data_IF_983597321959
#
_entry.id   IF_983597321959
#
_cell.length_a   1.000
_cell.length_b   1.000
_cell.length_c   1.000
_cell.angle_alpha   90.00
_cell.angle_beta   90.00
_cell.angle_gamma   90.00
#
_symmetry.space_group_name_H-M   'P 1'
#
loop_
_entity.id
_entity.type
_entity.pdbx_description
1 polymer ?
#
# COMPACT_ATOMS: atom_id res chain seq x y z
N UNK A 1 -16.55 15.64 2.44
CA UNK A 1 -16.40 14.75 1.61
C UNK A 1 -15.46 13.66 1.83
N UNK A 2 -15.72 12.82 2.15
CA UNK A 2 -14.34 11.71 2.55
C UNK A 2 -14.93 10.65 1.29
N UNK A 3 -14.45 10.42 0.13
CA UNK A 3 -14.69 8.86 -0.34
C UNK A 3 -13.79 8.03 -0.55
N UNK A 4 -13.71 6.88 -1.47
CA UNK A 4 -12.67 5.97 -1.73
C UNK A 4 -12.11 6.99 -3.20
N UNK A 5 -10.95 6.11 -3.24
CA UNK A 5 -10.24 6.97 -4.40
C UNK A 5 -10.92 6.20 -5.85
N UNK A 6 -11.97 4.69 -5.72
CA UNK A 6 -12.65 4.99 -6.39
C UNK A 6 -14.21 4.60 -5.78
N UNK A 7 -14.59 5.93 -6.04
CA UNK A 7 -16.13 6.03 -5.54
C UNK A 7 -17.22 5.29 -6.27
N UNK A 8 -17.94 4.78 -4.89
CA UNK A 8 -19.19 3.89 -5.95
C UNK A 8 -20.09 4.68 -6.55
N UNK A 9 -20.33 5.82 -6.15
CA UNK A 9 -21.49 6.74 -6.63
C UNK A 9 -20.74 8.25 -6.90
N UNK A 10 -21.69 8.70 -7.54
CA UNK A 10 -21.26 10.45 -8.09
C UNK A 10 -22.76 11.01 -8.45
N UNK A 11 -22.96 12.35 -8.11
CA UNK A 11 -23.74 12.75 -8.75
C UNK A 11 -23.40 13.84 -10.42
N UNK A 12 -22.00 14.18 -9.92
CA UNK A 12 -21.51 14.60 -11.28
C UNK A 12 -19.82 14.71 -11.23
N UNK A 13 -19.72 14.29 -12.61
CA UNK A 13 -18.30 14.14 -12.84
C UNK A 13 -17.18 15.37 -12.67
N UNK A 14 -17.47 16.43 -11.76
CA UNK A 14 -16.62 17.43 -11.44
C UNK A 14 -16.30 17.27 -9.85
N UNK A 15 -17.12 16.33 -10.12
CA UNK A 15 -16.83 15.87 -7.47
C UNK A 15 -15.85 14.84 -7.90
N UNK A 16 -15.20 14.39 -9.10
CA UNK A 16 -13.82 13.72 -8.93
C UNK A 16 -12.42 14.29 -9.06
N UNK A 17 -12.47 15.65 -8.93
CA UNK A 17 -11.03 16.30 -9.13
C UNK A 17 -10.93 16.31 -7.92
N UNK A 18 -10.57 15.28 -6.85
CA UNK A 18 -10.26 16.22 -5.73
C UNK A 18 -8.97 15.35 -4.97
N UNK A 19 -8.53 15.78 -4.05
CA UNK A 19 -7.55 15.58 -3.27
C UNK A 19 -7.14 13.88 -2.88
N UNK A 20 -8.47 13.53 -2.83
CA UNK A 20 -8.31 12.02 -2.53
C UNK A 20 -8.27 11.20 -4.13
N UNK A 21 -8.74 11.68 -4.84
CA UNK A 21 -8.32 10.41 -6.38
C UNK A 21 -7.24 11.15 -6.72
N UNK A 22 -6.76 12.28 -6.42
CA UNK A 22 -5.38 12.79 -6.85
C UNK A 22 -4.31 11.90 -6.13
N UNK A 23 -4.39 12.49 -5.03
CA UNK A 23 -2.91 12.86 -4.02
C UNK A 23 -3.17 11.06 -3.61
N UNK A 24 -4.10 10.47 -2.76
CA UNK A 24 -3.87 9.29 -2.66
C UNK A 24 -4.19 8.07 -3.13
N UNK A 25 -4.71 8.28 -4.63
CA UNK A 25 -4.68 7.44 -5.53
C UNK A 25 -3.52 7.33 -6.26
N UNK A 26 -2.56 8.61 -6.49
CA UNK A 26 -0.79 8.87 -6.58
C UNK A 26 -0.08 8.03 -5.46
N UNK A 27 -0.23 7.37 -4.70
CA UNK A 27 0.25 7.15 -3.63
C UNK A 27 -0.07 5.30 -3.48
N UNK A 28 -1.21 4.83 -4.33
CA UNK A 28 -1.44 3.38 -4.24
C UNK A 28 -0.20 2.72 -5.19
N UNK A 29 0.04 3.44 -6.29
CA UNK A 29 1.27 3.15 -7.42
C UNK A 29 2.37 2.73 -6.77
N UNK A 30 3.24 4.01 -5.95
CA UNK A 30 4.54 4.32 -5.48
C UNK A 30 4.06 2.54 -4.12
N UNK A 31 3.02 2.48 -3.67
CA UNK A 31 3.07 1.22 -2.72
C UNK A 31 3.01 -0.14 -3.25
N UNK A 32 2.51 0.09 -4.63
CA UNK A 32 2.62 -1.13 -5.18
C UNK A 32 4.02 -1.67 -5.76
N UNK A 33 4.69 -0.29 -6.40
CA UNK A 33 6.13 -0.71 -6.35
C UNK A 33 7.10 -0.57 -4.99
N UNK A 34 6.67 -0.66 -3.88
CA UNK A 34 7.66 -0.67 -2.74
C UNK A 34 7.45 -2.06 -2.54
N UNK A 35 6.36 -3.12 -2.85
CA UNK A 35 5.99 -3.84 -2.51
C UNK A 35 6.11 -5.33 -3.62
N UNK A 36 6.32 -4.95 -4.55
CA UNK A 36 7.14 -5.47 -6.42
C UNK A 36 8.50 -5.51 -6.36
N UNK A 37 9.30 -4.12 -5.98
CA UNK A 37 10.17 -3.76 -6.39
C UNK A 37 10.45 -3.34 -7.81
N UNK A 38 11.04 -2.57 -8.57
CA UNK A 38 11.27 -1.92 -9.86
C UNK A 38 10.99 -2.54 -10.77
N UNK A 39 11.32 -4.20 -10.85
CA UNK A 39 11.59 -5.13 -12.34
C UNK A 39 10.18 -5.92 -12.31
N UNK A 40 9.58 -6.22 -11.57
CA UNK A 40 8.10 -6.67 -11.01
C UNK A 40 7.20 -5.45 -11.71
N UNK A 41 7.26 -4.39 -11.29
CA UNK A 41 6.17 -3.48 -11.31
C UNK A 41 6.51 -3.15 -13.07
N UNK A 42 7.68 -2.91 -13.30
CA UNK A 42 7.67 -2.67 -15.11
C UNK A 42 7.07 -3.72 -15.86
N UNK A 43 7.68 -4.85 -15.28
CA UNK A 43 6.75 -6.23 -16.17
C UNK A 43 5.56 -6.31 -16.03
N UNK A 44 4.54 -5.77 -14.77
CA UNK A 44 3.32 -5.76 -14.44
C UNK A 44 2.78 -4.43 -15.42
N UNK A 45 3.62 -3.48 -15.34
CA UNK A 45 3.31 -2.21 -16.72
C UNK A 45 3.36 -2.56 -17.92
N UNK A 46 4.19 -3.39 -18.32
CA UNK A 46 3.92 -4.24 -19.70
C UNK A 46 3.03 -4.82 -20.22
N UNK A 47 3.01 -6.05 -19.03
CA UNK A 47 1.76 -7.42 -19.30
C UNK A 47 0.01 -6.15 -19.42
N UNK A 48 0.14 -5.09 -18.39
CA UNK A 48 -1.28 -4.12 -18.79
C UNK A 48 -1.35 -3.69 -19.99
N UNK A 49 -0.47 -3.03 -20.49
CA UNK A 49 -0.49 -2.29 -21.94
C UNK A 49 -0.53 -3.55 -22.57
N UNK A 50 -0.01 -4.82 -22.85
CA UNK A 50 -0.52 -6.08 -23.07
C UNK A 50 -1.67 -6.55 -23.81
N UNK A 51 -2.29 -6.06 -22.87
CA UNK A 51 -3.81 -7.01 -22.62
C UNK A 51 -4.97 -5.75 -22.70
N UNK A 52 -4.33 -4.59 -22.56
CA UNK A 52 -5.75 -3.61 -22.65
C UNK A 52 -5.39 -2.08 -22.90
N UNK A 53 -4.30 -1.81 -23.82
CA UNK A 53 -4.06 -1.16 -25.22
C UNK A 53 -5.37 -0.84 -25.69
N UNK A 54 -5.36 0.18 -25.97
CA UNK A 54 -6.67 1.23 -27.02
C UNK A 54 -8.25 0.56 -26.19
N UNK A 55 -8.02 0.19 -24.76
CA UNK A 55 -9.61 -0.36 -24.21
C UNK A 55 -9.49 0.74 -23.09
N UNK A 56 -10.92 0.94 -22.56
CA UNK A 56 -11.10 1.44 -21.40
C UNK A 56 -11.10 0.76 -20.08
N UNK A 57 -10.12 0.57 -19.36
CA UNK A 57 -10.05 -0.27 -18.46
C UNK A 57 -9.99 0.32 -16.89
N UNK A 58 -10.98 -0.75 -16.52
CA UNK A 58 -10.73 -0.44 -14.70
C UNK A 58 -9.89 -0.45 -13.74
N UNK A 59 -10.05 0.16 -12.54
CA UNK A 59 -8.29 0.07 -11.98
C UNK A 59 -8.01 -1.51 -10.72
N UNK A 60 -8.74 -2.49 -11.48
CA UNK A 60 -8.73 -3.22 -10.74
C UNK A 60 -7.86 -4.34 -11.73
N UNK A 61 -8.11 -4.06 -12.86
CA UNK A 61 -7.29 -4.46 -14.10
C UNK A 61 -5.66 -4.66 -14.36
N UNK A 62 -5.24 -3.01 -13.40
CA UNK A 62 -4.25 -2.78 -13.15
C UNK A 62 -3.43 -3.27 -12.29
N UNK A 63 -4.32 -3.42 -11.05
CA UNK A 63 -3.83 -4.54 -9.95
C UNK A 63 -3.72 -6.10 -9.80
N UNK A 64 -4.55 -6.71 -11.34
CA UNK A 64 -4.18 -7.85 -11.32
C UNK A 64 -3.25 -8.02 -12.30
N UNK A 65 -2.96 -6.98 -13.24
CA UNK A 65 -1.92 -7.18 -14.22
C UNK A 65 -0.56 -7.11 -13.51
N UNK A 66 -0.60 -6.66 -11.97
CA UNK A 66 0.91 -6.53 -11.35
C UNK A 66 0.53 -7.70 -10.28
N UNK A 67 -0.77 -8.67 -9.78
CA UNK A 67 -0.34 -10.13 -9.25
C UNK A 67 0.13 -10.65 -10.12
N UNK A 68 -0.46 -11.12 -11.48
CA UNK A 68 -0.12 -11.66 -12.54
C UNK A 68 1.37 -12.27 -12.52
N UNK A 69 2.15 -11.35 -12.85
CA UNK A 69 3.48 -10.74 -12.82
C UNK A 69 4.27 -11.45 -11.64
N UNK A 70 3.73 -10.99 -10.56
CA UNK A 70 4.11 -11.04 -9.15
C UNK A 70 4.07 -12.30 -8.68
N UNK A 71 3.06 -12.94 -8.87
CA UNK A 71 2.80 -14.28 -8.33
C UNK A 71 2.90 -13.68 -6.98
N UNK A 72 1.93 -12.59 -6.82
CA UNK A 72 1.67 -12.23 -5.15
C UNK A 72 0.31 -11.96 -4.55
N UNK A 73 -0.40 -12.24 -3.43
CA UNK A 73 -1.69 -12.46 -3.39
C UNK A 73 -1.62 -10.27 -3.23
N UNK A 74 -2.66 -9.32 -3.92
CA UNK A 74 -2.53 -8.14 -3.77
C UNK A 74 -4.31 -8.22 -3.46
N UNK A 75 -5.12 -9.22 -3.37
CA UNK A 75 -6.45 -8.72 -2.91
C UNK A 75 -6.07 -7.95 -1.40
N UNK A 76 -5.70 -8.02 -0.71
CA UNK A 76 -5.43 -6.75 0.73
C UNK A 76 -5.29 -5.35 0.30
N UNK A 77 -4.05 -5.40 -0.94
CA UNK A 77 -3.71 -4.14 -1.07
C UNK A 77 -4.85 -3.09 -2.12
N UNK A 78 -5.25 -4.03 -3.08
CA UNK A 78 -6.80 -3.23 -3.00
C UNK A 78 -8.33 -2.52 -2.55
N UNK A 79 -7.79 -2.65 -1.08
CA UNK A 79 -8.30 -1.82 -0.21
C UNK A 79 -8.01 -0.32 -0.31
N UNK A 80 -6.93 0.42 -0.47
CA UNK A 80 -6.45 1.28 -1.02
C UNK A 80 -7.23 2.10 -2.17
N UNK A 81 -7.96 1.52 -2.75
CA UNK A 81 -8.97 1.75 -4.18
C UNK A 81 -10.08 2.14 -3.28
N UNK A 82 -10.99 0.93 -2.28
CA UNK A 82 -12.10 0.96 -1.99
C UNK A 82 -12.57 1.44 -0.73
N UNK A 83 -11.49 1.73 0.03
CA UNK A 83 -11.83 1.94 1.74
C UNK A 83 -11.38 3.90 1.65
N UNK A 84 -12.24 4.72 1.99
CA UNK A 84 -12.41 6.08 2.61
C UNK A 84 -11.63 5.87 4.06
N UNK A 85 -10.17 5.71 4.08
CA UNK A 85 -9.50 5.99 5.83
C UNK A 85 -8.53 6.03 5.45
N UNK A 86 -7.73 6.52 6.46
CA UNK A 86 -6.41 7.47 6.65
C UNK A 86 -6.06 6.69 7.76
N UNK A 87 -4.93 5.25 7.42
CA UNK A 87 -4.41 4.33 8.72
C UNK A 87 -4.17 5.34 9.43
N UNK A 88 -4.02 5.36 10.67
CA UNK A 88 -2.90 5.25 11.92
C UNK A 88 -1.56 4.67 12.48
N UNK A 89 -0.70 4.85 12.55
CA UNK A 89 0.09 3.36 12.32
C UNK A 89 0.58 4.09 14.44
N UNK A 90 0.82 2.62 14.92
CA UNK A 90 1.51 2.41 15.77
C UNK A 90 3.16 1.93 15.75
N UNK A 91 4.05 2.40 15.98
CA UNK A 91 5.48 1.91 16.30
C UNK A 91 5.80 1.70 17.44
N UNK A 92 6.25 0.53 17.81
CA UNK A 92 7.06 0.41 19.33
C UNK A 92 8.51 -0.03 19.00
N UNK A 93 9.60 0.54 19.91
CA UNK A 93 10.43 0.92 19.75
C UNK A 93 11.49 0.05 21.12
N UNK A 94 12.08 -0.90 21.36
CA UNK A 94 12.84 -1.12 22.60
C UNK A 94 13.99 -1.29 22.10
N UNK A 95 14.99 -0.71 23.01
CA UNK A 95 16.02 -1.37 23.12
C UNK A 95 16.76 -1.97 23.85
N UNK A 96 17.98 -3.19 23.78
CA UNK A 96 18.78 -3.64 24.78
C UNK A 96 20.39 -3.22 24.56
N UNK A 97 21.30 -3.31 25.23
CA UNK A 97 22.46 -3.31 24.81
C UNK A 97 22.85 -4.47 23.86
N UNK A 98 22.95 -3.70 22.64
CA UNK A 98 23.78 -4.75 21.54
C UNK A 98 22.26 -5.13 20.85
N UNK A 99 21.14 -4.98 20.97
CA UNK A 99 20.13 -5.12 20.00
C UNK A 99 19.01 -4.01 20.05
N UNK A 100 18.65 -3.50 18.90
CA UNK A 100 17.64 -3.23 18.94
C UNK A 100 16.16 -3.61 17.99
N UNK A 101 15.05 -3.63 18.72
CA UNK A 101 13.67 -4.17 17.90
C UNK A 101 12.73 -2.76 17.89
N UNK A 102 12.89 -3.07 16.66
CA UNK A 102 11.55 -1.77 15.88
C UNK A 102 10.03 -2.58 15.71
N UNK A 103 9.19 -2.50 15.66
CA UNK A 103 7.91 -3.39 14.95
C UNK A 103 6.99 -2.15 15.23
N UNK A 104 6.21 -2.33 14.26
CA UNK A 104 4.95 -1.67 13.80
C UNK A 104 3.78 -2.48 15.11
N UNK A 105 3.27 -1.51 16.16
CA UNK A 105 2.17 -2.71 16.99
C UNK A 105 0.60 -2.68 16.50
N UNK A 106 0.56 -1.44 15.89
CA UNK A 106 -0.83 -1.49 15.92
C UNK A 106 -1.44 -0.30 14.60
N UNK A 107 -2.42 -0.72 13.54
CA UNK A 107 -2.77 -0.33 12.20
C UNK A 107 -4.29 0.06 12.87
N UNK A 108 -4.75 1.58 13.02
CA UNK A 108 -6.23 1.70 13.42
C UNK A 108 -6.55 2.70 12.17
N UNK A 109 -7.95 2.39 11.71
CA UNK A 109 -8.36 2.76 10.69
C UNK A 109 -9.93 3.52 10.94
N UNK A 110 -10.04 5.12 11.39
CA UNK A 110 -11.34 5.79 11.44
C UNK A 110 -12.12 5.42 10.37
N UNK A 111 -13.21 4.87 10.50
CA UNK A 111 -14.63 5.11 9.58
C UNK A 111 -14.73 6.48 9.54
N UNK A 112 -14.79 6.80 7.85
CA UNK A 112 -14.89 8.14 7.93
C UNK A 112 -16.68 8.47 6.87
N UNK A 113 -16.98 6.93 6.81
CA UNK A 113 -18.58 7.19 6.70
C UNK A 113 -19.30 6.60 7.44
N UNK A 114 -18.93 6.50 8.75
CA UNK A 114 -19.88 5.54 10.03
C UNK A 114 -20.52 4.30 10.00
N UNK A 115 -19.77 3.57 8.90
CA UNK A 115 -20.19 1.75 8.67
C UNK A 115 -18.72 1.75 9.40
N UNK A 116 -18.84 0.57 10.31
CA UNK A 116 -17.42 -0.10 11.06
C UNK A 116 -16.93 -1.09 10.09
N UNK A 117 -17.02 -0.46 9.01
CA UNK A 117 -16.16 -2.10 8.04
C UNK A 117 -15.12 -0.98 7.58
N UNK A 118 -14.40 -1.30 8.30
CA UNK A 118 -12.86 -0.65 7.95
C UNK A 118 -11.84 -2.18 8.32
N UNK A 119 -11.03 -2.26 6.98
CA UNK A 119 -10.15 -3.41 7.20
C UNK A 119 -8.68 -2.67 7.23
N UNK A 120 -8.02 -3.42 7.61
CA UNK A 120 -6.49 -2.63 8.02
C UNK A 120 -6.18 -3.06 6.53
N UNK A 121 -5.03 -1.67 5.97
CA UNK A 121 -4.40 -1.78 5.15
C UNK A 121 -2.92 -2.39 4.94
N UNK A 122 -3.19 -2.92 3.67
CA UNK A 122 -1.07 -3.27 3.42
C UNK A 122 -0.90 -2.42 3.04
N UNK A 123 0.39 -2.15 4.37
CA UNK A 123 0.81 -0.38 4.24
C UNK A 123 2.45 -1.02 3.95
N UNK A 124 3.11 -0.91 2.88
CA UNK A 124 4.60 -0.85 3.21
C UNK A 124 5.43 -0.04 4.05
N UNK A 125 5.79 -0.51 5.05
CA UNK A 125 6.88 0.45 5.56
C UNK A 125 8.31 0.24 5.47
N UNK A 126 9.04 1.34 5.53
CA UNK A 126 11.12 1.43 5.25
C UNK A 126 11.22 2.41 6.22
N UNK A 127 12.24 1.88 6.96
CA UNK A 127 12.92 2.48 7.91
C UNK A 127 14.42 1.73 8.05
N UNK A 128 14.73 3.03 8.52
CA UNK A 128 16.52 3.02 8.48
C UNK A 128 16.94 3.57 9.80
N UNK A 129 17.97 2.80 10.27
CA UNK A 129 18.50 3.45 11.90
C UNK A 129 19.59 4.04 11.24
N UNK A 130 20.33 5.01 12.32
CA UNK A 130 21.02 5.95 11.95
C UNK A 130 21.55 5.74 13.27
N UNK A 131 23.29 5.26 13.55
CA UNK A 131 23.47 5.74 14.69
C UNK A 131 24.18 7.38 14.71
N UNK A 132 24.60 7.94 15.98
CA UNK A 132 24.81 8.93 16.20
C UNK A 132 25.86 9.37 15.87
N UNK A 133 26.80 8.71 14.97
CA UNK A 133 27.81 9.36 13.50
C UNK A 133 27.40 9.53 12.47
N UNK A 134 26.26 9.60 12.05
CA UNK A 134 24.88 9.67 10.95
C UNK A 134 26.09 8.80 9.78
N UNK A 135 26.66 7.37 10.01
CA UNK A 135 26.72 6.41 9.02
C UNK A 135 25.45 5.68 8.57
N UNK A 136 25.11 5.63 7.55
CA UNK A 136 23.93 4.25 7.73
C UNK A 136 24.64 3.07 7.81
N UNK A 137 24.12 2.01 8.82
CA UNK A 137 24.26 1.00 8.42
C UNK A 137 23.21 0.28 7.34
N UNK A 138 23.44 0.22 5.97
CA UNK A 138 22.46 -0.39 5.23
C UNK A 138 22.34 -2.08 5.75
N UNK A 139 20.94 -2.23 6.17
CA UNK A 139 20.61 -3.41 6.63
C UNK A 139 19.95 -4.08 5.16
N UNK A 140 20.83 -4.94 4.11
CA UNK A 140 20.05 -5.58 2.95
C UNK A 140 18.82 -6.15 3.04
N UNK A 141 18.25 -5.42 2.28
CA UNK A 141 16.73 -5.91 2.18
C UNK A 141 16.22 -7.04 1.80
N UNK A 142 16.84 -7.80 1.31
CA UNK A 142 16.37 -9.19 0.63
C UNK A 142 16.46 -10.48 1.05
N UNK A 143 17.28 -10.16 2.56
CA UNK A 143 16.72 -11.45 3.67
C UNK A 143 16.29 -11.39 4.63
N UNK A 144 15.17 -11.87 4.80
CA UNK A 144 13.63 -12.25 5.47
C UNK A 144 12.37 -11.70 5.34
N UNK A 145 11.49 -12.24 4.03
CA UNK A 145 10.53 -12.23 4.10
C UNK A 145 9.80 -13.57 5.20
N UNK A 146 9.27 -13.06 6.82
CA UNK A 146 9.41 -14.14 7.24
C UNK A 146 7.97 -13.30 7.60
N UNK A 147 6.67 -13.14 6.96
CA UNK A 147 5.19 -12.64 7.46
C UNK A 147 4.87 -13.74 8.46
N UNK A 148 4.32 -13.17 10.05
CA UNK A 148 3.93 -13.66 10.87
C UNK A 148 2.37 -14.23 10.52
N UNK A 149 2.03 -14.97 10.10
CA UNK A 149 0.87 -15.38 10.39
C UNK A 149 -0.01 -15.20 11.86
N UNK A 150 -0.67 -14.24 11.93
CA UNK A 150 -1.38 -14.10 13.19
C UNK A 150 -2.61 -15.02 13.08
N UNK A 151 -2.70 -15.97 13.90
CA UNK A 151 -4.27 -16.88 13.73
C UNK A 151 -4.24 -16.56 15.24
N UNK A 152 -5.78 -16.25 15.56
CA UNK A 152 -6.45 -15.87 16.67
C UNK A 152 -6.28 -15.23 17.98
#
# INVERSE_FOLDING_TARGET
>A
MAHPVRPDSYAEINNFYTLTVYLKGGRGRPHAGHLLGPDLFRRGCDLYFERHDGQAAPTDVFVSAMEDVAEIDLSQFRLWYDQASTPKLTAQSTMTPGRALHALADQHCESTTGDDKTAPFQSPSLFALFDRQVSPSRHDWNRRRTVPTSTC
#
